data_IF_374468016379
#
_entry.id   IF_374468016379
#
_cell.length_a   1.000
_cell.length_b   1.000
_cell.length_c   1.000
_cell.angle_alpha   90.00
_cell.angle_beta   90.00
_cell.angle_gamma   90.00
#
_symmetry.space_group_name_H-M   'P 1'
#
loop_
_entity.id
_entity.type
_entity.pdbx_description
1 polymer ?
#
# COMPACT_ATOMS: atom_id res chain seq x y z
N UNK A 1 19.52 -6.37 -0.83
CA UNK A 1 18.33 -5.70 -1.07
C UNK A 1 17.38 -5.24 -0.95
N UNK A 2 16.46 -4.59 -0.15
CA UNK A 2 14.92 -4.71 -0.29
C UNK A 2 14.48 -4.14 -0.80
N UNK A 3 13.57 -4.86 -1.42
CA UNK A 3 12.74 -4.73 -2.70
C UNK A 3 11.86 -3.53 -2.66
N UNK A 4 11.41 -2.91 -4.11
CA UNK A 4 10.70 -1.97 -3.78
C UNK A 4 9.11 -2.51 -3.40
N UNK A 5 8.56 -3.66 -3.81
CA UNK A 5 7.51 -3.07 -2.86
C UNK A 5 7.47 -3.47 -1.33
N UNK A 6 8.70 -4.23 -0.79
CA UNK A 6 8.81 -4.15 0.60
C UNK A 6 8.98 -2.45 1.12
N UNK A 7 9.79 -1.57 0.49
CA UNK A 7 9.87 -0.21 0.89
C UNK A 7 8.63 0.09 1.10
N UNK A 8 7.29 -0.08 -0.47
CA UNK A 8 6.53 0.60 -0.41
C UNK A 8 5.44 0.33 0.59
N UNK A 9 5.22 -1.32 0.90
CA UNK A 9 4.52 -1.87 2.07
C UNK A 9 4.92 -1.04 3.46
N UNK A 10 5.98 -0.96 3.65
CA UNK A 10 6.91 -0.12 5.01
C UNK A 10 6.00 0.84 5.10
N UNK A 11 5.87 1.94 4.07
CA UNK A 11 5.25 3.03 4.02
C UNK A 11 3.36 2.89 4.32
N UNK A 12 3.48 2.19 3.56
CA UNK A 12 1.83 1.84 4.13
C UNK A 12 1.08 1.29 5.18
N UNK A 13 2.20 0.44 5.87
CA UNK A 13 1.82 0.02 7.26
C UNK A 13 1.99 1.27 7.76
N UNK A 14 3.44 2.31 7.87
CA UNK A 14 3.46 3.42 9.11
C UNK A 14 2.05 4.33 8.68
N UNK A 15 1.66 4.33 7.41
CA UNK A 15 0.49 5.33 7.22
C UNK A 15 -0.74 4.94 8.07
N UNK A 16 -0.70 3.49 7.74
CA UNK A 16 -1.47 2.60 8.46
C UNK A 16 -1.86 3.25 9.93
N UNK A 17 -0.37 2.93 10.81
CA UNK A 17 -0.57 3.15 12.28
C UNK A 17 -0.72 4.76 12.52
N UNK A 18 -0.10 5.47 11.78
CA UNK A 18 -0.31 6.62 12.32
C UNK A 18 -1.98 7.23 11.61
N UNK A 19 -2.58 6.79 10.54
CA UNK A 19 -3.71 7.62 10.37
C UNK A 19 -4.98 6.64 11.47
N UNK A 20 -4.67 5.60 11.86
CA UNK A 20 -5.41 4.49 12.91
C UNK A 20 -6.77 4.07 11.76
N UNK A 21 -6.15 3.53 10.34
CA UNK A 21 -6.88 2.76 9.34
C UNK A 21 -6.56 2.11 8.27
N UNK A 22 -7.05 1.49 7.75
CA UNK A 22 -6.60 0.48 6.79
C UNK A 22 -5.96 1.24 5.46
N UNK A 23 -4.56 0.58 4.64
CA UNK A 23 -4.14 0.86 3.39
C UNK A 23 -4.21 0.11 2.47
N UNK A 24 -4.28 -0.21 1.00
CA UNK A 24 -3.84 -1.16 0.12
C UNK A 24 -2.67 -0.62 -0.66
N UNK A 25 -1.82 -2.01 -0.92
CA UNK A 25 -0.77 -2.04 -1.76
C UNK A 25 -1.13 -2.49 -2.78
N UNK A 26 -0.76 -1.45 -3.92
CA UNK A 26 -1.27 -2.16 -5.37
C UNK A 26 0.14 -1.68 -6.46
N UNK A 27 0.11 -2.47 -7.26
CA UNK A 27 1.22 -2.92 -8.63
C UNK A 27 0.26 -1.82 -10.16
N UNK A 28 0.74 -0.53 -10.14
CA UNK A 28 -0.09 0.33 -11.28
C UNK A 28 0.22 -0.42 -12.58
N UNK A 29 -0.32 0.22 -13.62
CA UNK A 29 -0.59 -0.23 -15.26
C UNK A 29 1.53 -0.63 -15.76
N UNK A 30 2.09 0.62 -15.47
CA UNK A 30 3.35 0.82 -15.23
C UNK A 30 4.24 0.02 -14.73
N UNK A 31 3.67 -0.99 -13.80
CA UNK A 31 4.58 -1.82 -13.09
C UNK A 31 5.11 -1.22 -11.45
N UNK A 32 5.16 0.28 -11.54
CA UNK A 32 5.68 0.55 -9.90
C UNK A 32 4.19 0.69 -9.03
N UNK A 33 4.87 0.53 -7.71
CA UNK A 33 4.28 -0.03 -6.44
C UNK A 33 3.40 1.07 -5.72
N UNK A 34 2.32 1.51 -5.79
CA UNK A 34 1.83 2.57 -4.48
C UNK A 34 0.83 1.87 -3.62
N UNK A 35 0.59 2.99 -2.41
CA UNK A 35 -0.49 2.73 -1.50
C UNK A 35 -1.69 4.08 -1.23
N UNK A 36 -2.85 3.31 -0.96
CA UNK A 36 -3.49 4.27 -0.65
C UNK A 36 -4.84 3.94 0.08
N UNK A 37 -5.66 4.47 0.95
CA UNK A 37 -6.88 4.58 1.86
C UNK A 37 -7.69 3.48 1.31
N UNK A 38 -8.12 1.94 2.27
CA UNK A 38 -9.26 1.85 1.95
C UNK A 38 -10.11 2.20 1.78
N UNK A 39 -11.38 2.03 0.27
CA UNK A 39 -12.37 2.73 0.07
C UNK A 39 -11.90 3.91 -0.92
N UNK A 40 -10.59 4.25 -0.78
CA UNK A 40 -10.39 4.94 -2.21
C UNK A 40 -10.27 3.97 -4.26
N UNK A 41 -10.84 5.07 -4.77
CA UNK A 41 -10.95 4.30 -6.06
C UNK A 41 -9.61 3.69 -6.62
N UNK A 42 -8.69 2.63 -6.65
CA UNK A 42 -7.74 2.03 -6.99
C UNK A 42 -7.95 1.42 -8.35
N UNK A 43 -7.00 1.91 -9.11
CA UNK A 43 -6.40 1.98 -10.31
C UNK A 43 -5.38 0.85 -10.60
N UNK A 44 -5.12 -0.23 -10.19
CA UNK A 44 -4.18 -1.55 -10.44
C UNK A 44 -4.26 -3.03 -9.91
N UNK A 45 -3.41 -3.68 -9.74
CA UNK A 45 -3.37 -4.82 -8.85
C UNK A 45 -3.04 -5.20 -7.90
N UNK A 46 -4.20 -5.31 -6.90
CA UNK A 46 -4.29 -5.15 -5.10
C UNK A 46 -3.13 -6.40 -5.22
N UNK A 47 -2.24 -6.09 -4.25
CA UNK A 47 -1.16 -6.65 -3.86
C UNK A 47 -1.53 -7.53 -2.36
N UNK A 48 -1.77 -6.43 -1.90
CA UNK A 48 -1.94 -6.52 0.03
C UNK A 48 -2.93 -5.56 0.66
N UNK A 49 -3.25 -5.85 1.56
CA UNK A 49 -3.87 -4.83 2.79
C UNK A 49 -3.05 -4.52 3.55
N UNK A 50 -2.65 -3.38 4.24
CA UNK A 50 -1.78 -2.91 5.61
C UNK A 50 -3.04 -2.36 6.56
N UNK A 51 -2.96 -3.17 8.05
CA UNK A 51 -3.78 -3.09 8.94
C UNK A 51 -2.82 -1.70 10.05
N UNK A 52 -3.36 -1.02 10.59
CA UNK A 52 -2.92 0.14 11.81
C UNK A 52 -2.39 -0.82 12.69
N UNK A 53 -3.03 -2.75 12.78
CA UNK A 53 -2.48 -3.05 14.03
C UNK A 53 -1.56 -4.56 13.89
#
# INVERSE_FOLDING_TARGET
MQSELDRISELAKKAAILDGCMYVVYQKEDGTYAFDKVGNEIKGKIIEYRHYL
#
